data_IF_219921408994
#
_entry.id   IF_219921408994
#
_cell.length_a   1.000
_cell.length_b   1.000
_cell.length_c   1.000
_cell.angle_alpha   90.00
_cell.angle_beta   90.00
_cell.angle_gamma   90.00
#
_symmetry.space_group_name_H-M   'P 1'
#
loop_
_entity.id
_entity.type
_entity.pdbx_description
1 polymer ?
#
# COMPACT_ATOMS: atom_id res chain seq x y z
N UNK A 1 -14.74 30.46 12.75
CA UNK A 1 -15.82 29.42 12.87
C UNK A 1 -15.48 28.33 13.48
N UNK A 2 -15.96 27.93 14.95
CA UNK A 2 -15.20 27.50 16.01
C UNK A 2 -15.83 25.95 15.64
N UNK A 3 -14.16 25.32 15.68
CA UNK A 3 -14.50 23.33 15.04
C UNK A 3 -15.53 23.10 16.29
N UNK A 4 -15.55 23.44 17.49
CA UNK A 4 -16.23 22.98 18.53
C UNK A 4 -17.74 23.30 18.37
N UNK A 5 -18.19 24.15 18.20
CA UNK A 5 -19.74 24.71 17.83
C UNK A 5 -20.35 23.47 16.80
N UNK A 6 -19.58 23.45 16.20
CA UNK A 6 -19.99 22.02 14.59
C UNK A 6 -20.12 20.57 15.21
N UNK A 7 -19.20 20.58 16.65
CA UNK A 7 -18.94 19.26 17.06
C UNK A 7 -20.03 18.97 18.03
N UNK A 8 -21.20 19.84 18.65
CA UNK A 8 -21.93 19.75 19.44
C UNK A 8 -23.68 19.99 18.53
N UNK A 9 -23.50 20.57 17.51
CA UNK A 9 -24.54 20.52 16.40
C UNK A 9 -25.12 19.93 15.81
N UNK A 10 -23.83 19.88 14.96
CA UNK A 10 -24.43 18.86 14.05
C UNK A 10 -24.24 17.31 13.80
N UNK A 11 -24.96 16.20 14.39
CA UNK A 11 -24.91 14.85 14.08
C UNK A 11 -25.61 14.32 12.82
N UNK A 12 -24.99 14.37 12.13
CA UNK A 12 -24.78 13.45 10.58
C UNK A 12 -25.15 12.28 10.89
N UNK A 13 -26.33 11.52 10.33
CA UNK A 13 -26.51 10.22 10.14
C UNK A 13 -26.52 10.02 8.38
N UNK A 14 -26.43 8.74 7.90
CA UNK A 14 -26.41 7.84 6.37
C UNK A 14 -27.77 7.80 6.09
N UNK A 15 -27.61 8.37 5.05
CA UNK A 15 -28.79 8.00 4.04
C UNK A 15 -28.83 6.33 3.71
N UNK A 16 -30.13 5.87 3.60
CA UNK A 16 -30.39 4.64 3.39
C UNK A 16 -29.47 4.27 2.06
N UNK A 17 -29.55 5.58 0.63
CA UNK A 17 -28.99 5.32 -0.78
C UNK A 17 -27.02 4.89 -0.09
N UNK A 18 -26.82 5.33 1.05
CA UNK A 18 -25.75 5.41 0.89
C UNK A 18 -25.00 5.01 2.10
N UNK A 19 -26.05 3.52 2.61
CA UNK A 19 -25.86 2.38 3.37
C UNK A 19 -25.43 1.38 3.05
N UNK A 20 -26.94 1.46 1.58
CA UNK A 20 -27.09 -0.10 0.64
C UNK A 20 -25.54 0.14 -0.20
N UNK A 21 -25.10 0.95 -0.41
CA UNK A 21 -23.61 1.71 -1.49
C UNK A 21 -22.66 0.87 -0.83
N UNK A 22 -22.74 2.01 0.64
CA UNK A 22 -21.13 0.82 1.47
C UNK A 22 -20.94 -0.85 1.81
N UNK A 23 -22.38 -0.81 1.98
CA UNK A 23 -22.62 -2.82 2.26
C UNK A 23 -22.20 -3.61 0.77
N UNK A 24 -22.57 -2.66 -0.40
CA UNK A 24 -22.43 -3.43 -1.69
C UNK A 24 -21.31 -3.40 -1.67
N UNK A 25 -20.26 -2.26 -1.72
CA UNK A 25 -18.70 -1.91 -2.03
C UNK A 25 -18.35 -2.78 -0.86
N UNK A 26 -18.29 -2.90 0.30
CA UNK A 26 -17.65 -3.40 1.22
C UNK A 26 -17.71 -5.38 0.77
N UNK A 27 -18.72 -5.61 0.61
CA UNK A 27 -18.86 -7.31 -0.05
C UNK A 27 -18.14 -7.47 -0.99
N UNK A 28 -18.18 -5.98 -1.69
CA UNK A 28 -16.99 -6.84 -3.29
C UNK A 28 -15.61 -6.53 -2.91
N UNK A 29 -15.31 -5.19 -1.95
CA UNK A 29 -13.77 -5.61 -1.81
C UNK A 29 -13.09 -6.92 -0.93
N UNK A 30 -14.15 -7.02 0.00
CA UNK A 30 -13.66 -8.50 0.96
C UNK A 30 -13.74 -9.70 0.00
N UNK A 31 -14.53 -10.11 -1.44
CA UNK A 31 -15.10 -10.73 -2.43
C UNK A 31 -13.01 -11.05 -3.00
N UNK A 32 -13.08 -9.54 -3.89
CA UNK A 32 -11.74 -8.89 -4.48
C UNK A 32 -10.66 -9.91 -4.09
N UNK A 33 -10.37 -9.54 -2.29
CA UNK A 33 -9.23 -9.99 -1.76
C UNK A 33 -9.05 -11.44 -1.86
N UNK A 34 -10.22 -11.77 -1.24
CA UNK A 34 -10.21 -13.30 -1.22
C UNK A 34 -9.74 -14.24 -2.97
N UNK A 35 -10.47 -13.68 -3.95
CA UNK A 35 -9.84 -14.27 -5.28
C UNK A 35 -8.66 -14.17 -5.18
N UNK A 36 -8.42 -12.72 -4.90
CA UNK A 36 -6.52 -12.52 -5.04
C UNK A 36 -6.01 -13.56 -3.91
N UNK A 37 -6.22 -13.10 -2.74
CA UNK A 37 -5.17 -14.40 -2.36
C UNK A 37 -5.57 -15.95 -2.36
N UNK A 38 -6.49 -16.72 -3.18
CA UNK A 38 -6.84 -17.74 -3.67
C UNK A 38 -5.70 -17.99 -5.75
N UNK A 39 -5.50 -16.54 -5.87
CA UNK A 39 -4.78 -16.96 -7.75
C UNK A 39 -3.07 -16.46 -7.20
N UNK A 40 -2.69 -15.70 -6.13
CA UNK A 40 -1.30 -15.74 -5.62
C UNK A 40 -0.63 -17.15 -4.64
N UNK A 41 -1.88 -17.20 -3.97
CA UNK A 41 -1.41 -18.44 -2.81
C UNK A 41 -0.91 -17.38 -1.33
N UNK A 42 -0.93 -15.91 -1.86
CA UNK A 42 -0.24 -15.50 -0.41
C UNK A 42 -1.74 -14.74 0.23
N UNK A 43 -2.00 -14.96 1.73
CA UNK A 43 -3.15 -14.45 2.29
C UNK A 43 -2.48 -12.52 2.04
N UNK A 44 -3.70 -11.63 1.74
CA UNK A 44 -4.07 -10.28 1.67
C UNK A 44 -2.96 -9.79 3.27
N UNK A 45 -1.93 -9.14 3.23
CA UNK A 45 -0.85 -8.40 4.80
C UNK A 45 -2.28 -7.97 5.65
N UNK A 46 -3.27 -7.30 5.21
CA UNK A 46 -4.12 -6.70 6.03
C UNK A 46 -5.60 -7.39 5.82
N UNK A 47 -5.91 -7.75 7.04
CA UNK A 47 -7.64 -8.34 6.83
C UNK A 47 -8.77 -7.45 6.91
N UNK A 48 -9.21 -7.25 5.71
CA UNK A 48 -10.78 -6.85 5.83
C UNK A 48 -11.57 -6.37 7.17
N UNK A 49 -11.55 -5.78 8.33
CA UNK A 49 -12.81 -5.92 9.18
C UNK A 49 -13.90 -5.33 9.04
N UNK A 50 -15.07 -5.77 10.59
CA UNK A 50 -15.90 -4.71 11.14
C UNK A 50 -15.56 -3.10 11.02
N UNK A 51 -14.42 -3.19 11.57
CA UNK A 51 -13.59 -1.90 12.12
C UNK A 51 -13.49 -1.17 11.27
N UNK A 52 -12.97 -1.61 10.21
CA UNK A 52 -12.86 -0.93 9.13
C UNK A 52 -13.75 0.15 8.40
N UNK A 53 -15.18 -0.91 7.94
CA UNK A 53 -16.51 -0.19 7.52
C UNK A 53 -17.03 0.70 8.65
N UNK A 54 -16.75 0.43 9.79
CA UNK A 54 -16.85 1.71 10.96
C UNK A 54 -16.03 3.03 10.95
N UNK A 55 -14.95 2.90 10.63
CA UNK A 55 -14.21 4.09 10.48
C UNK A 55 -14.70 4.87 9.03
N UNK A 56 -14.99 3.91 8.21
CA UNK A 56 -15.00 4.49 6.71
C UNK A 56 -16.84 5.14 6.96
N UNK A 57 -17.51 4.25 7.68
CA UNK A 57 -18.73 5.43 8.41
C UNK A 57 -18.36 6.42 8.82
N UNK A 58 -17.70 6.57 9.70
CA UNK A 58 -17.31 7.63 10.83
C UNK A 58 -16.67 8.99 9.72
N UNK A 59 -15.68 8.40 8.58
CA UNK A 59 -15.47 9.89 7.90
C UNK A 59 -16.50 9.83 6.62
N UNK A 60 -17.27 9.52 6.62
CA UNK A 60 -18.29 9.92 5.72
C UNK A 60 -19.31 10.94 6.61
N UNK A 61 -19.54 10.38 7.67
CA UNK A 61 -20.11 11.38 8.58
C UNK A 61 -19.08 12.97 9.32
N UNK A 62 -17.76 12.30 9.45
CA UNK A 62 -17.12 13.35 8.82
C UNK A 62 -17.29 14.72 8.41
N UNK A 63 -16.66 14.24 6.50
CA UNK A 63 -16.91 14.74 5.81
C UNK A 63 -18.36 15.81 6.05
N UNK A 64 -19.62 15.29 5.89
CA UNK A 64 -21.04 15.65 5.97
C UNK A 64 -20.97 16.51 7.32
N UNK A 65 -20.01 16.68 7.68
CA UNK A 65 -20.11 17.72 9.62
C UNK A 65 -19.16 18.74 9.00
N UNK A 66 -18.23 18.82 8.19
CA UNK A 66 -17.66 19.54 7.54
C UNK A 66 -18.15 20.25 6.38
N UNK A 67 -19.38 19.70 5.64
CA UNK A 67 -20.09 20.04 4.72
C UNK A 67 -21.17 21.42 5.63
N UNK A 68 -21.50 21.52 6.97
CA UNK A 68 -22.74 21.37 7.89
C UNK A 68 -23.82 20.76 7.03
N UNK A 69 -23.96 19.76 6.45
CA UNK A 69 -24.83 18.60 6.38
C UNK A 69 -25.49 17.31 7.83
N UNK A 70 -26.39 17.58 7.93
CA UNK A 70 -27.03 16.52 9.20
C UNK A 70 -27.06 14.61 8.07
N UNK A 71 -27.07 14.99 7.34
CA UNK A 71 -27.43 13.86 5.75
C UNK A 71 -26.27 13.37 5.43
N UNK A 72 -25.59 12.53 5.33
CA UNK A 72 -24.05 12.12 4.81
C UNK A 72 -24.94 10.97 3.99
N UNK A 73 -24.37 12.06 2.56
CA UNK A 73 -25.28 11.03 1.16
C UNK A 73 -24.12 10.19 0.39
N UNK A 74 -24.25 9.72 -0.33
CA UNK A 74 -23.44 9.00 -1.41
C UNK A 74 -22.13 9.18 -1.96
N UNK A 75 -22.17 10.42 -1.74
CA UNK A 75 -20.74 11.46 -2.24
C UNK A 75 -19.66 11.34 -1.31
N UNK A 76 -20.42 11.54 0.09
CA UNK A 76 -19.10 11.51 1.46
C UNK A 76 -18.91 9.93 1.05
N UNK A 77 -19.89 9.07 1.19
CA UNK A 77 -19.41 7.63 1.40
C UNK A 77 -18.16 7.05 0.51
N UNK A 78 -18.33 7.97 -0.94
CA UNK A 78 -17.71 7.85 -2.31
C UNK A 78 -16.37 8.18 -2.05
N UNK A 79 -16.22 9.33 -1.23
CA UNK A 79 -14.96 10.13 -0.96
C UNK A 79 -14.21 9.13 0.23
N UNK A 80 -15.08 8.94 1.60
CA UNK A 80 -14.53 8.25 1.96
C UNK A 80 -13.83 7.09 1.71
N UNK A 81 -14.16 6.03 0.99
CA UNK A 81 -14.10 4.54 0.33
C UNK A 81 -12.80 5.13 -0.90
N UNK A 82 -12.90 6.08 -1.05
CA UNK A 82 -11.62 6.40 -2.23
C UNK A 82 -10.41 6.86 -0.76
N UNK A 83 -10.45 7.56 -0.15
CA UNK A 83 -9.55 7.91 0.97
C UNK A 83 -8.77 6.83 2.41
N UNK A 84 -10.03 5.85 2.14
CA UNK A 84 -9.28 4.58 2.59
C UNK A 84 -8.86 3.70 1.84
N UNK A 85 -8.88 3.48 0.48
CA UNK A 85 -8.49 2.81 -0.49
C UNK A 85 -6.96 3.16 -0.67
N UNK A 86 -6.64 4.52 -0.60
CA UNK A 86 -5.69 5.15 -0.83
C UNK A 86 -4.92 4.66 0.56
N UNK A 87 -5.45 5.34 2.20
CA UNK A 87 -4.46 4.84 2.91
C UNK A 87 -4.39 3.65 3.31
N UNK A 88 -5.03 2.52 2.97
CA UNK A 88 -5.11 1.25 2.67
C UNK A 88 -4.08 0.36 1.89
N UNK A 89 -3.78 0.72 0.36
CA UNK A 89 -3.04 0.64 -0.24
C UNK A 89 -1.42 1.32 0.01
N UNK A 90 -1.73 2.79 0.41
CA UNK A 90 -0.16 3.22 1.69
C UNK A 90 -0.21 2.62 2.25
N UNK A 91 -0.60 1.99 3.18
CA UNK A 91 -0.25 0.64 4.77
C UNK A 91 0.06 -0.74 3.66
N UNK A 92 -0.71 -1.12 3.20
CA UNK A 92 -0.10 -2.38 2.75
C UNK A 92 1.71 -2.06 1.96
N UNK A 93 1.63 -0.97 1.24
CA UNK A 93 2.83 -0.98 0.67
C UNK A 93 3.97 -0.30 1.47
N UNK A 94 3.12 0.76 3.18
CA UNK A 94 3.93 1.17 4.13
C UNK A 94 4.38 -0.07 5.01
N UNK A 95 3.37 -1.11 5.30
CA UNK A 95 4.12 -2.14 6.22
C UNK A 95 5.06 -3.12 5.82
N UNK A 96 5.59 -3.02 4.59
CA UNK A 96 6.81 -3.70 3.77
C UNK A 96 7.99 -2.68 4.34
N UNK A 97 7.87 -0.60 4.41
CA UNK A 97 8.47 -0.22 4.48
C UNK A 97 8.73 0.89 6.21
N UNK A 98 8.43 0.10 6.95
CA UNK A 98 9.04 0.14 8.31
C UNK A 98 9.99 0.85 9.30
N UNK A 99 10.82 1.10 7.63
CA UNK A 99 12.05 1.78 7.83
C UNK A 99 12.51 2.81 6.73
N UNK A 100 11.84 4.06 7.19
CA UNK A 100 12.75 4.80 6.22
C UNK A 100 11.50 5.33 5.21
N UNK A 101 10.84 6.77 5.53
CA UNK A 101 10.56 7.64 4.37
C UNK A 101 10.46 7.71 3.69
N UNK A 102 10.16 7.36 2.26
CA UNK A 102 10.72 6.83 0.88
C UNK A 102 9.93 8.60 0.92
N UNK A 103 10.83 9.17 0.43
CA UNK A 103 10.61 10.60 -0.68
C UNK A 103 10.63 10.49 -2.08
N UNK A 104 9.64 11.14 -2.67
CA UNK A 104 9.63 10.69 -3.94
C UNK A 104 10.97 10.76 -5.08
N UNK A 105 11.65 11.26 -4.21
CA UNK A 105 13.35 11.24 -4.97
C UNK A 105 13.91 9.85 -5.19
N UNK A 106 13.97 9.22 -3.81
CA UNK A 106 14.50 7.87 -2.93
C UNK A 106 13.70 7.05 -3.78
N UNK A 107 12.19 6.85 -4.36
CA UNK A 107 11.28 5.96 -5.15
C UNK A 107 11.93 6.30 -6.50
N UNK A 108 12.43 7.28 -7.63
CA UNK A 108 13.56 7.01 -8.34
C UNK A 108 14.59 6.36 -8.17
N UNK A 109 15.01 7.26 -7.62
CA UNK A 109 16.60 6.35 -7.38
C UNK A 109 16.88 4.60 -7.22
N UNK A 110 15.35 4.03 -6.58
CA UNK A 110 15.06 2.86 -6.23
C UNK A 110 14.90 2.28 -7.83
N UNK A 111 13.85 2.78 -8.30
CA UNK A 111 13.71 2.50 -9.95
C UNK A 111 14.55 2.17 -10.43
N UNK A 112 15.52 3.33 -10.28
CA UNK A 112 17.06 3.43 -11.08
C UNK A 112 17.94 1.83 -10.75
N UNK A 113 17.68 2.26 -9.42
CA UNK A 113 18.73 0.83 -9.08
C UNK A 113 18.13 -0.67 -9.56
N UNK A 114 16.60 -0.39 -9.53
CA UNK A 114 15.99 -1.93 -9.92
C UNK A 114 16.64 -2.07 -11.68
N UNK A 115 16.33 -1.04 -12.35
CA UNK A 115 16.57 -1.75 -13.96
C UNK A 115 18.19 -2.03 -14.03
N UNK A 116 19.10 -1.51 -13.10
CA UNK A 116 20.08 -1.29 -13.47
C UNK A 116 21.19 -3.08 -13.10
N UNK A 117 20.35 -3.27 -11.87
CA UNK A 117 19.94 -4.65 -10.96
C UNK A 117 19.77 -5.98 -11.89
N UNK A 118 18.12 -5.03 -12.82
CA UNK A 118 17.42 -6.41 -14.12
C UNK A 118 18.58 -6.15 -15.17
N UNK A 119 19.66 -5.45 -15.37
CA UNK A 119 20.27 -5.40 -16.85
C UNK A 119 21.34 -6.09 -16.68
N UNK A 120 22.48 -6.43 -14.86
CA UNK A 120 23.34 -7.18 -14.46
C UNK A 120 23.30 -8.43 -14.16
N UNK A 121 21.80 -8.71 -13.83
CA UNK A 121 21.12 -9.94 -13.55
C UNK A 121 20.32 -10.49 -14.54
N UNK A 122 21.16 -11.06 -15.31
CA UNK A 122 20.66 -11.65 -16.33
C UNK A 122 19.90 -13.49 -15.26
N UNK A 123 18.89 -13.44 -16.65
CA UNK A 123 18.17 -14.36 -15.67
C UNK A 123 18.31 -15.71 -15.82
N UNK A 124 18.66 -16.49 -15.11
CA UNK A 124 18.98 -17.74 -14.34
C UNK A 124 20.63 -17.45 -13.90
N UNK A 125 20.93 -16.05 -13.50
CA UNK A 125 22.46 -15.56 -13.15
C UNK A 125 22.69 -15.71 -12.13
N UNK A 126 23.38 -16.24 -11.50
CA UNK A 126 24.09 -16.52 -9.38
C UNK A 126 24.82 -15.26 -9.43
N UNK A 127 24.57 -14.13 -8.66
CA UNK A 127 25.46 -12.70 -8.35
C UNK A 127 25.18 -13.21 -6.98
N UNK A 128 26.61 -12.32 -6.19
CA UNK A 128 26.52 -12.39 -4.65
C UNK A 128 26.39 -10.88 -4.11
N UNK A 129 25.32 -10.78 -3.19
CA UNK A 129 24.91 -9.62 -3.27
C UNK A 129 25.76 -8.27 -2.55
N UNK A 130 26.98 -9.10 -1.98
CA UNK A 130 28.36 -7.75 -1.73
C UNK A 130 28.71 -7.77 -2.71
N UNK A 131 29.23 -8.29 -3.77
CA UNK A 131 29.51 -7.79 -5.49
C UNK A 131 28.08 -7.26 -6.48
N UNK A 132 27.22 -7.06 -5.71
CA UNK A 132 26.25 -6.76 -6.71
C UNK A 132 26.55 -5.20 -5.50
N UNK A 133 26.04 -4.83 -4.59
CA UNK A 133 26.78 -3.64 -3.69
C UNK A 133 27.84 -3.03 -3.83
N UNK A 134 29.35 -3.99 -4.00
CA UNK A 134 29.99 -3.18 -4.08
C UNK A 134 29.72 -2.57 -6.18
N UNK A 135 29.49 -3.00 -6.99
CA UNK A 135 29.84 -3.24 -8.04
C UNK A 135 28.73 -1.35 -8.24
N UNK A 136 27.59 -1.79 -7.70
CA UNK A 136 26.30 -0.49 -7.79
C UNK A 136 27.46 0.52 -6.85
N UNK A 137 27.80 0.43 -6.06
CA UNK A 137 28.35 1.37 -5.33
C UNK A 137 29.46 2.16 -5.93
N UNK A 138 30.09 1.72 -7.03
CA UNK A 138 30.84 1.90 -7.46
C UNK A 138 30.36 3.08 -8.89
N UNK A 139 29.53 2.96 -9.04
CA UNK A 139 28.07 3.96 -9.99
C UNK A 139 27.53 4.97 -9.10
N UNK A 140 27.96 5.57 -7.83
CA UNK A 140 27.62 6.10 -7.14
C UNK A 140 25.88 6.13 -6.63
N UNK A 141 25.64 4.47 -6.84
CA UNK A 141 24.38 4.28 -5.75
C UNK A 141 24.69 4.45 -4.52
N UNK A 142 23.68 4.26 -3.73
CA UNK A 142 23.76 4.38 -1.95
C UNK A 142 23.47 2.65 -1.84
N UNK A 143 24.36 2.03 -1.10
CA UNK A 143 24.07 0.51 -0.82
C UNK A 143 22.71 0.50 0.33
N UNK A 144 22.42 1.56 0.78
CA UNK A 144 21.04 1.58 1.17
C UNK A 144 20.09 1.26 0.48
N UNK A 145 19.89 1.85 -0.95
CA UNK A 145 19.05 1.73 -2.61
C UNK A 145 18.76 1.11 -2.62
N UNK A 146 20.61 0.21 -2.90
CA UNK A 146 20.51 -1.11 -3.65
C UNK A 146 19.70 -2.16 -2.88
N UNK A 147 20.26 -2.18 -1.67
CA UNK A 147 19.85 -3.34 -0.63
C UNK A 147 17.95 -3.02 -0.58
N UNK A 148 17.42 -2.37 -0.74
CA UNK A 148 15.95 -2.13 -0.87
C UNK A 148 15.72 -2.36 -2.31
N UNK A 149 16.18 -2.10 -3.56
CA UNK A 149 15.77 -2.60 -4.39
C UNK A 149 15.90 -4.20 -4.30
N UNK A 150 16.80 -4.56 -3.82
CA UNK A 150 16.79 -6.15 -4.09
C UNK A 150 15.63 -6.59 -2.62
N UNK A 151 15.22 -5.95 -1.90
CA UNK A 151 14.49 -6.43 -1.17
C UNK A 151 13.19 -6.08 -1.50
N UNK A 152 12.87 -5.36 -2.21
CA UNK A 152 11.54 -5.19 -3.31
C UNK A 152 11.17 -6.04 -4.27
N UNK A 153 12.84 -6.31 -4.83
CA UNK A 153 12.26 -7.51 -6.25
C UNK A 153 12.12 -8.53 -5.52
N UNK A 154 12.96 -9.06 -4.35
CA UNK A 154 12.79 -10.20 -3.77
C UNK A 154 10.99 -11.04 -3.28
N UNK A 155 10.20 -9.80 -2.98
CA UNK A 155 9.34 -9.65 -2.47
C UNK A 155 8.24 -9.86 -3.80
N UNK A 156 8.20 -9.74 -5.07
CA UNK A 156 7.78 -9.51 -5.98
C UNK A 156 8.36 -10.99 -6.59
N UNK A 157 8.84 -11.87 -6.32
CA UNK A 157 9.28 -13.24 -6.76
C UNK A 157 10.24 -12.94 -7.57
N UNK A 158 10.71 -12.07 -8.09
CA UNK A 158 11.71 -11.95 -9.09
C UNK A 158 12.88 -12.09 -8.83
N UNK A 159 13.69 -12.14 -7.64
CA UNK A 159 14.75 -12.60 -6.88
C UNK A 159 15.07 -13.62 -5.73
N UNK A 160 15.61 -14.68 -5.55
CA UNK A 160 15.27 -15.46 -4.97
C UNK A 160 16.91 -15.64 -4.18
N UNK A 161 16.89 -15.38 -2.82
CA UNK A 161 18.58 -15.40 -1.87
C UNK A 161 18.61 -17.11 -1.50
N UNK A 162 19.64 -17.89 -2.22
CA UNK A 162 20.03 -18.81 -2.17
C UNK A 162 21.16 -18.88 -1.17
N UNK A 163 21.25 -19.94 0.07
CA UNK A 163 22.90 -20.14 0.72
C UNK A 163 22.85 -19.06 1.56
N UNK A 164 22.21 -19.45 2.87
CA UNK A 164 22.51 -18.19 3.53
C UNK A 164 22.24 -16.00 3.33
N UNK A 165 21.54 -16.27 2.17
CA UNK A 165 21.71 -14.41 1.53
C UNK A 165 22.44 -14.38 1.12
N UNK A 166 23.46 -14.92 0.38
CA UNK A 166 24.92 -14.60 -0.36
C UNK A 166 24.53 -14.83 -1.11
N UNK A 167 23.44 -15.40 -2.11
CA UNK A 167 23.58 -15.80 -3.33
C UNK A 167 22.10 -15.24 -4.11
N UNK A 168 22.11 -14.13 -5.14
CA UNK A 168 20.75 -13.62 -5.37
C UNK A 168 20.49 -14.72 -7.10
N UNK A 169 19.69 -15.00 -6.95
CA UNK A 169 19.00 -15.58 -8.53
C UNK A 169 18.06 -15.42 -9.06
N UNK A 170 17.91 -14.70 -10.21
CA UNK A 170 16.54 -14.34 -11.01
C UNK A 170 15.61 -15.47 -11.34
N UNK A 171 14.48 -14.87 -11.12
CA UNK A 171 14.29 -16.58 -11.56
C UNK A 171 13.02 -15.75 -12.87
N UNK A 172 12.43 -16.99 -13.51
CA UNK A 172 11.86 -16.60 -14.92
C UNK A 172 10.29 -16.28 -14.03
#
# INVERSE_FOLDING_TARGET
MNILHIATECHPRLSESASKKLQTEYVSIRQNMRQQANETGEAATIPITVRQLEAVIRLSEALAKMRLSHVATDEHVKEAIRLFNVSTMDAARSGVNQQINLTPEMANEIKQAEVQIKRRVGIGSHISERRLIDELARMGMNDSIVRRALLIMHQRDEVEYKRERRVIVRKV
#
